data_IF_568742490369
#
_entry.id   IF_568742490369
#
_cell.length_a   1.000
_cell.length_b   1.000
_cell.length_c   1.000
_cell.angle_alpha   90.00
_cell.angle_beta   90.00
_cell.angle_gamma   90.00
#
_symmetry.space_group_name_H-M   'P 1'
#
loop_
_entity.id
_entity.type
_entity.pdbx_description
1 polymer ?
#
# COMPACT_ATOMS: atom_id res chain seq x y z
N UNK A 1 7.33 -25.24 -13.44
CA UNK A 1 7.13 -24.66 -11.62
C UNK A 1 8.59 -25.87 -11.41
N UNK A 2 9.64 -24.96 -10.36
CA UNK A 2 10.40 -25.52 -10.06
C UNK A 2 9.97 -26.49 -8.70
N UNK A 3 10.99 -27.65 -9.05
CA UNK A 3 10.72 -28.76 -7.49
C UNK A 3 10.36 -28.08 -6.25
N UNK A 4 11.23 -27.09 -5.72
CA UNK A 4 10.94 -25.95 -4.75
C UNK A 4 9.79 -25.48 -4.69
N UNK A 5 9.60 -24.96 -5.61
CA UNK A 5 7.96 -24.38 -5.75
C UNK A 5 6.98 -25.30 -5.34
N UNK A 6 7.25 -26.38 -6.01
CA UNK A 6 6.09 -27.06 -5.84
C UNK A 6 5.85 -28.12 -4.12
N UNK A 7 7.60 -27.98 -3.19
CA UNK A 7 7.27 -28.75 -1.91
C UNK A 7 6.87 -27.33 -0.87
N UNK A 8 7.55 -25.63 -1.72
CA UNK A 8 7.17 -25.04 -0.82
C UNK A 8 7.46 -23.11 -1.22
N UNK A 9 6.01 -22.66 -1.68
CA UNK A 9 6.18 -21.27 -2.31
C UNK A 9 5.10 -20.79 -1.04
N UNK A 10 6.07 -19.28 -1.31
CA UNK A 10 4.85 -18.34 -0.56
C UNK A 10 4.92 -17.01 -1.51
N UNK A 11 3.93 -15.88 -1.87
CA UNK A 11 3.74 -14.91 -2.16
C UNK A 11 2.24 -14.09 -1.50
N UNK A 12 2.57 -12.82 -1.41
CA UNK A 12 1.88 -11.78 -0.75
C UNK A 12 1.41 -11.20 -2.06
N UNK A 13 0.29 -11.04 -2.31
CA UNK A 13 -0.50 -9.94 -3.44
C UNK A 13 -1.55 -9.34 -2.72
N UNK A 14 -1.12 -8.27 -2.59
CA UNK A 14 -1.95 -7.22 -1.58
C UNK A 14 -1.89 -7.73 -0.42
N UNK A 15 -3.60 -7.95 0.08
CA UNK A 15 -4.05 -8.16 1.61
C UNK A 15 -4.03 -9.75 1.70
N UNK A 16 -3.74 -10.49 0.67
CA UNK A 16 -3.81 -11.96 0.42
C UNK A 16 -2.34 -12.52 0.65
N UNK A 17 -2.30 -13.94 0.99
CA UNK A 17 -1.18 -14.52 1.28
C UNK A 17 -0.84 -15.95 0.46
N UNK A 18 -0.84 -16.17 -0.76
CA UNK A 18 -0.71 -17.24 -1.35
C UNK A 18 0.33 -18.06 -1.21
N UNK A 19 0.05 -19.70 -0.38
CA UNK A 19 1.09 -20.44 -0.23
C UNK A 19 0.55 -21.86 -1.00
N UNK A 20 2.19 -22.12 -1.23
CA UNK A 20 2.20 -23.85 -1.82
C UNK A 20 2.88 -25.05 -1.16
N UNK A 21 2.19 -25.58 -0.32
CA UNK A 21 2.67 -26.59 0.64
C UNK A 21 2.60 -27.89 -0.06
N UNK A 22 3.50 -28.81 -0.63
CA UNK A 22 3.72 -29.98 -1.08
C UNK A 22 2.93 -30.27 -2.31
N UNK A 23 2.31 -29.40 -3.73
CA UNK A 23 1.48 -29.24 -4.37
C UNK A 23 0.25 -28.69 -3.83
N UNK A 24 -0.21 -28.19 -2.60
CA UNK A 24 -1.37 -27.92 -2.03
C UNK A 24 -1.65 -26.19 -1.74
N UNK A 25 -2.50 -25.56 -2.87
CA UNK A 25 -2.20 -24.38 -2.89
C UNK A 25 -3.61 -24.06 -1.48
N UNK A 26 -2.65 -23.06 -0.46
CA UNK A 26 -3.33 -22.25 0.78
C UNK A 26 -3.55 -20.94 0.13
N UNK A 27 -4.77 -20.13 0.45
CA UNK A 27 -4.69 -18.67 0.63
C UNK A 27 -5.12 -18.16 2.02
N UNK A 28 -5.28 -17.55 2.26
CA UNK A 28 -5.02 -16.49 3.50
C UNK A 28 -5.32 -15.80 3.55
N UNK A 29 -6.18 -14.74 4.05
CA UNK A 29 -6.05 -12.50 4.65
C UNK A 29 -5.30 -12.69 6.02
N UNK A 30 -3.87 -12.59 6.09
CA UNK A 30 -3.19 -12.46 7.32
C UNK A 30 -3.41 -10.58 7.84
N UNK A 31 -3.68 -10.64 9.28
CA UNK A 31 -3.89 -9.31 10.03
C UNK A 31 -2.79 -8.02 9.06
N UNK A 32 -1.79 -8.82 9.48
CA UNK A 32 -0.67 -7.80 8.97
C UNK A 32 -0.65 -7.26 7.56
N UNK A 33 -1.23 -8.22 6.51
CA UNK A 33 -1.51 -7.25 5.65
C UNK A 33 -2.39 -6.43 5.65
N UNK A 34 -3.52 -6.69 5.86
CA UNK A 34 -4.55 -5.77 6.16
C UNK A 34 -4.29 -4.30 6.81
N UNK A 35 -3.18 -4.60 7.97
CA UNK A 35 -3.03 -3.24 8.34
C UNK A 35 -1.71 -2.51 7.47
N UNK A 36 -1.11 -3.13 6.84
CA UNK A 36 0.10 -2.29 5.92
C UNK A 36 -0.55 -2.05 4.56
N UNK A 37 -2.01 -2.73 4.00
CA UNK A 37 -2.58 -1.78 3.16
C UNK A 37 -3.32 -0.79 3.78
N UNK A 38 -3.71 -0.82 4.89
CA UNK A 38 -4.27 0.73 5.66
C UNK A 38 -3.39 1.54 5.59
N UNK A 39 -2.28 1.69 6.10
CA UNK A 39 -1.36 2.10 6.38
C UNK A 39 -0.50 2.75 4.94
N UNK A 40 -0.62 2.02 4.39
CA UNK A 40 -0.34 3.11 2.72
C UNK A 40 -1.28 4.17 2.36
N UNK A 41 -2.79 3.38 2.33
CA UNK A 41 -3.53 4.54 2.41
C UNK A 41 -3.67 5.50 2.88
N UNK A 42 -3.41 5.62 4.23
CA UNK A 42 -3.33 6.46 5.11
C UNK A 42 -2.07 7.44 4.76
N UNK A 43 -0.93 6.88 4.35
CA UNK A 43 0.02 7.41 4.12
C UNK A 43 -0.27 8.21 2.68
N UNK A 44 -0.67 7.92 1.64
CA UNK A 44 -1.14 8.84 0.53
C UNK A 44 -2.23 9.46 0.64
N UNK A 45 -2.78 9.40 1.77
CA UNK A 45 -4.01 10.67 2.43
C UNK A 45 -3.43 11.90 2.56
N UNK A 46 -2.39 11.52 3.41
CA UNK A 46 -1.57 12.66 4.01
C UNK A 46 -0.68 13.18 2.95
N UNK A 47 -0.67 12.59 1.59
CA UNK A 47 0.47 13.09 0.86
C UNK A 47 -0.70 14.40 0.77
N UNK A 48 -1.55 13.35 0.05
CA UNK A 48 -2.73 14.76 -0.64
C UNK A 48 -2.96 15.45 -0.09
N UNK A 49 -3.18 15.50 1.04
CA UNK A 49 -3.59 16.72 2.14
C UNK A 49 -2.63 17.52 2.09
N UNK A 50 -1.06 17.26 2.36
CA UNK A 50 0.20 18.06 2.21
C UNK A 50 -0.11 19.03 0.95
N UNK A 51 -0.12 18.81 -0.22
CA UNK A 51 0.12 18.72 -1.39
C UNK A 51 -0.96 19.82 -1.87
N UNK A 52 -2.35 19.67 -1.52
CA UNK A 52 -3.42 20.93 -1.14
C UNK A 52 -3.05 22.10 -0.09
N UNK A 53 -2.50 21.84 1.09
CA UNK A 53 -2.15 22.72 1.81
C UNK A 53 -1.39 23.69 1.12
N UNK A 54 -0.05 22.90 0.17
CA UNK A 54 0.83 23.77 -0.23
C UNK A 54 0.70 24.47 -1.29
N UNK A 55 -0.48 24.53 -1.74
CA UNK A 55 -1.28 24.83 -3.04
C UNK A 55 -1.82 26.07 -2.33
N UNK A 56 -2.74 26.01 -1.26
CA UNK A 56 -3.36 27.11 -0.75
C UNK A 56 -2.28 28.01 0.05
N UNK A 57 -1.24 27.46 0.40
CA UNK A 57 -0.41 28.84 0.73
C UNK A 57 0.11 29.47 -0.37
N UNK A 58 0.85 28.82 -1.44
CA UNK A 58 0.96 29.70 -2.30
C UNK A 58 0.35 30.26 -3.18
N UNK A 59 -1.68 30.06 -3.35
CA UNK A 59 -2.28 31.40 -3.68
C UNK A 59 -2.21 32.58 -2.70
N UNK A 60 -1.88 31.90 -1.62
CA UNK A 60 -2.48 32.67 -0.27
C UNK A 60 -1.06 34.32 -0.33
N UNK A 61 0.42 33.58 -0.30
CA UNK A 61 1.24 34.07 -0.89
C UNK A 61 1.57 35.25 -2.03
N UNK A 62 0.57 34.60 -2.76
CA UNK A 62 0.44 35.43 -4.56
C UNK A 62 -0.22 36.75 -4.35
N UNK A 63 -2.08 36.26 -3.59
CA UNK A 63 -2.95 37.17 -3.14
C UNK A 63 -2.03 38.58 -2.07
N UNK A 64 -1.21 38.30 -1.60
CA UNK A 64 -0.58 39.33 -0.16
C UNK A 64 0.62 40.16 -1.29
N UNK A 65 0.97 39.69 -2.52
CA UNK A 65 1.80 39.91 -3.38
C UNK A 65 1.15 40.69 -4.40
N UNK A 66 0.03 40.67 -4.55
CA UNK A 66 -0.75 41.33 -6.29
C UNK A 66 -1.83 42.83 -5.54
N UNK A 67 -1.94 42.17 -3.86
CA UNK A 67 -2.74 43.38 -2.97
C UNK A 67 -2.56 44.49 -2.65
#
# INVERSE_FOLDING_TARGET
MNIKDFIYSKKDEGVYRKRTIFGIKIITKPKELLINSQLELMHEKILQINDRLNSVLENYDNFIREG
#
